data_IF_980177484181
#
_entry.id   IF_980177484181
#
_cell.length_a   1.000
_cell.length_b   1.000
_cell.length_c   1.000
_cell.angle_alpha   90.00
_cell.angle_beta   90.00
_cell.angle_gamma   90.00
#
_symmetry.space_group_name_H-M   'P 1'
#
loop_
_entity.id
_entity.type
_entity.pdbx_description
1 polymer ?
#
# COMPACT_ATOMS: atom_id res chain seq x y z
N UNK A 1 -3.62 -18.15 7.16
CA UNK A 1 -3.61 -17.23 6.00
C UNK A 1 -2.84 -17.10 5.31
N UNK A 2 -3.15 -17.84 3.90
CA UNK A 2 -1.62 -17.36 3.00
C UNK A 2 -0.83 -16.15 2.93
N UNK A 3 0.76 -15.78 2.89
CA UNK A 3 1.11 -14.74 2.95
C UNK A 3 1.34 -14.33 1.99
N UNK A 4 0.70 -14.89 0.67
CA UNK A 4 0.41 -14.42 -0.69
C UNK A 4 -0.26 -13.18 -1.38
N UNK A 5 -0.11 -11.87 -1.69
CA UNK A 5 -0.92 -11.44 -2.27
C UNK A 5 -2.55 -11.81 -2.82
N UNK A 6 -3.60 -11.47 -2.28
CA UNK A 6 -4.92 -11.43 -3.29
C UNK A 6 -4.57 -11.77 -5.40
N UNK A 7 -4.13 -10.88 -4.96
CA UNK A 7 -4.05 -10.64 -6.99
C UNK A 7 -2.32 -11.11 -7.25
N UNK A 8 -2.23 -12.11 -8.04
CA UNK A 8 -0.82 -12.45 -8.16
C UNK A 8 0.09 -11.49 -8.79
N UNK A 9 -0.87 -10.66 -9.55
CA UNK A 9 -0.25 -9.81 -10.78
C UNK A 9 0.17 -8.38 -10.22
N UNK A 10 -0.59 -7.68 -8.62
CA UNK A 10 -0.60 -6.70 -8.24
C UNK A 10 0.62 -6.57 -7.91
N UNK A 11 2.00 -7.45 -7.58
CA UNK A 11 2.95 -7.02 -6.77
C UNK A 11 3.68 -6.14 -7.34
N UNK A 12 4.10 -5.73 -8.28
CA UNK A 12 4.75 -4.66 -9.20
C UNK A 12 4.05 -3.40 -8.80
N UNK A 13 2.60 -3.19 -8.98
CA UNK A 13 2.42 -1.78 -8.91
C UNK A 13 1.97 -1.62 -7.35
N UNK A 14 1.68 -2.39 -6.63
CA UNK A 14 1.75 -2.32 -5.39
C UNK A 14 3.26 -1.65 -4.17
N UNK A 15 4.24 -2.53 -5.17
CA UNK A 15 5.58 -1.58 -4.49
C UNK A 15 5.70 -0.64 -5.09
N UNK A 16 5.18 -0.01 -6.12
CA UNK A 16 5.66 1.09 -6.84
C UNK A 16 4.95 2.09 -5.92
N UNK A 17 3.67 1.82 -5.44
CA UNK A 17 2.75 2.50 -4.54
C UNK A 17 3.36 2.95 -3.01
N UNK A 18 4.07 1.36 -2.35
CA UNK A 18 4.65 1.41 -1.07
C UNK A 18 5.94 3.08 -1.71
N UNK A 19 6.71 2.90 -2.77
CA UNK A 19 7.91 3.53 -2.86
C UNK A 19 7.17 5.09 -2.72
N UNK A 20 6.24 4.94 -3.75
CA UNK A 20 5.48 6.73 -3.58
C UNK A 20 4.99 7.16 -2.45
N UNK A 21 4.10 6.51 -1.96
CA UNK A 21 3.85 6.73 -0.45
C UNK A 21 4.75 6.98 0.91
N UNK A 22 5.98 6.24 0.76
CA UNK A 22 6.68 6.36 1.33
C UNK A 22 7.48 7.51 1.27
N UNK A 23 7.96 7.90 0.10
CA UNK A 23 8.62 9.23 -0.08
C UNK A 23 7.66 10.61 -0.01
N UNK A 24 6.13 10.32 0.26
CA UNK A 24 5.59 11.19 0.47
C UNK A 24 5.63 11.41 2.07
N UNK A 25 6.09 10.52 2.81
CA UNK A 25 5.88 10.56 4.67
C UNK A 25 7.35 10.94 4.92
N UNK A 26 8.17 10.88 3.87
CA UNK A 26 9.01 11.20 4.44
C UNK A 26 10.45 10.39 5.17
N UNK A 27 10.03 9.21 4.35
CA UNK A 27 10.70 7.39 4.75
C UNK A 27 11.59 7.50 3.67
N UNK A 28 13.15 7.38 4.10
CA UNK A 28 13.78 6.90 3.37
C UNK A 28 13.74 5.57 2.28
N UNK A 29 14.02 5.40 1.05
CA UNK A 29 13.98 4.65 0.17
C UNK A 29 14.64 2.99 0.55
N UNK A 30 15.74 3.37 1.71
CA UNK A 30 16.30 2.36 2.25
C UNK A 30 15.96 1.85 3.28
N UNK A 31 15.21 2.55 3.88
CA UNK A 31 14.62 2.42 5.25
C UNK A 31 13.04 1.57 5.12
N UNK A 32 12.75 1.54 3.60
CA UNK A 32 11.17 0.66 3.57
C UNK A 32 11.38 -0.48 3.53
N UNK A 33 11.80 -1.12 3.75
CA UNK A 33 12.91 -2.45 3.92
C UNK A 33 12.66 -2.56 5.46
N UNK A 34 13.24 -2.06 6.54
CA UNK A 34 12.97 -2.48 7.58
C UNK A 34 14.62 -3.02 7.92
N UNK A 35 15.37 -3.48 7.36
CA UNK A 35 16.91 -4.58 7.55
C UNK A 35 16.88 -3.98 8.27
N UNK A 36 17.72 -2.40 9.14
CA UNK A 36 18.48 -2.48 10.07
C UNK A 36 17.43 -1.45 11.32
N UNK A 37 16.55 -1.95 11.24
CA UNK A 37 15.74 -1.42 12.62
C UNK A 37 14.79 -2.43 13.71
N UNK A 38 14.85 -2.34 14.02
CA UNK A 38 13.97 -2.87 15.69
C UNK A 38 12.99 -3.28 14.94
N UNK A 39 12.27 -4.18 15.31
CA UNK A 39 10.93 -4.71 15.06
C UNK A 39 10.15 -3.79 15.36
N UNK A 40 10.29 -2.75 16.52
CA UNK A 40 9.27 -2.00 16.86
C UNK A 40 9.08 -1.02 16.20
N UNK A 41 10.19 -0.19 15.40
CA UNK A 41 10.30 0.77 14.57
C UNK A 41 9.84 0.51 13.39
N UNK A 42 10.37 -1.10 12.96
CA UNK A 42 9.82 -1.44 11.36
C UNK A 42 8.47 -1.46 11.24
N UNK A 43 7.80 -2.10 12.73
CA UNK A 43 6.35 -2.01 12.69
C UNK A 43 5.04 -0.93 12.83
N UNK A 44 6.29 -0.17 13.58
CA UNK A 44 5.83 1.68 13.66
C UNK A 44 5.44 2.37 11.98
N UNK A 45 6.75 2.43 11.61
CA UNK A 45 6.56 3.04 10.50
C UNK A 45 6.06 1.93 9.56
N UNK A 46 6.25 0.88 8.42
CA UNK A 46 5.32 -0.37 8.40
C UNK A 46 3.77 0.12 8.37
N UNK A 47 3.21 -0.27 9.38
CA UNK A 47 2.01 -0.12 9.88
C UNK A 47 1.33 1.17 9.34
N UNK A 48 1.98 2.04 9.61
CA UNK A 48 1.21 3.53 9.05
C UNK A 48 1.22 3.36 7.64
N UNK A 49 2.16 3.17 7.01
CA UNK A 49 2.23 2.97 5.60
C UNK A 49 1.88 2.05 4.84
N UNK A 50 1.39 1.06 5.58
CA UNK A 50 0.70 -0.12 5.26
C UNK A 50 -0.87 0.47 5.25
N UNK A 51 -1.22 1.15 6.44
CA UNK A 51 -2.52 1.55 6.83
C UNK A 51 -2.83 2.50 5.25
N UNK A 52 -2.10 3.61 5.02
CA UNK A 52 -2.53 4.30 4.27
C UNK A 52 -2.84 3.59 2.79
N UNK A 53 -1.57 2.63 2.66
CA UNK A 53 -1.78 1.81 1.70
C UNK A 53 -3.41 1.22 1.13
N UNK A 54 -3.77 0.96 2.16
CA UNK A 54 -4.81 -0.03 2.14
C UNK A 54 -6.00 1.11 2.33
N UNK A 55 -5.97 2.05 2.62
CA UNK A 55 -6.96 3.53 3.09
C UNK A 55 -6.99 3.65 0.95
N UNK A 56 -6.00 3.75 0.67
CA UNK A 56 -5.84 4.27 -0.96
C UNK A 56 -6.57 3.31 -1.78
N UNK A 57 -6.61 2.32 -1.42
CA UNK A 57 -6.85 1.02 -2.15
C UNK A 57 -8.51 1.07 -2.07
N UNK A 58 -8.40 1.06 -0.74
CA UNK A 58 -10.17 0.97 -1.22
C UNK A 58 -11.04 2.06 -1.82
N UNK A 59 -10.08 3.73 -1.04
CA UNK A 59 -10.87 4.81 -1.77
C UNK A 59 -11.01 4.65 -3.49
N UNK A 60 -9.88 3.96 -4.49
CA UNK A 60 -9.96 3.19 -5.70
C UNK A 60 -10.90 2.56 -6.13
N UNK A 61 -10.67 1.51 -5.21
CA UNK A 61 -11.96 0.44 -5.29
C UNK A 61 -13.67 1.26 -5.91
N UNK A 62 -14.06 1.92 -4.31
CA UNK A 62 -15.21 2.75 -4.38
C UNK A 62 -15.11 3.94 -5.69
N UNK A 63 -14.39 4.24 -6.02
CA UNK A 63 -14.80 5.12 -7.34
C UNK A 63 -14.65 4.33 -8.51
N UNK A 64 -14.22 3.00 -8.95
CA UNK A 64 -14.11 2.47 -9.63
C UNK A 64 -15.93 1.65 -9.56
N UNK A 65 -16.35 1.28 -8.86
CA UNK A 65 -17.49 1.01 -8.39
C UNK A 65 -18.82 1.82 -9.09
N UNK A 66 -18.37 3.13 -8.27
CA UNK A 66 -19.43 4.25 -8.40
C UNK A 66 -19.72 4.21 -9.98
N UNK A 67 -18.19 4.46 -10.35
CA UNK A 67 -17.75 4.57 -12.09
C UNK A 67 -18.48 3.56 -12.75
N UNK A 68 -18.35 2.28 -12.45
CA UNK A 68 -19.13 1.25 -12.85
C UNK A 68 -20.80 0.96 -13.03
N UNK A 69 -21.13 1.37 -11.62
CA UNK A 69 -22.97 2.29 -11.82
C UNK A 69 -22.82 2.59 -12.22
N UNK A 70 -22.77 4.08 -12.77
CA UNK A 70 -23.08 5.43 -13.52
C UNK A 70 -22.81 5.01 -15.10
N UNK A 71 -22.08 3.84 -15.44
CA UNK A 71 -21.82 3.39 -16.49
C UNK A 71 -23.12 3.12 -17.27
N UNK A 72 -24.01 2.14 -16.33
CA UNK A 72 -24.91 0.72 -16.85
C UNK A 72 -26.02 1.59 -16.53
N UNK A 73 -26.26 2.88 -16.14
CA UNK A 73 -27.40 3.55 -16.43
C UNK A 73 -27.70 4.67 -17.99
#
# INVERSE_FOLDING_TARGET
MTNKPLVSNAKKALNQMKLEMAGELGIQSEHVNGANKTSYEAGFMGGNLGGMMSKKLVELGERELIREYNNKK
#
